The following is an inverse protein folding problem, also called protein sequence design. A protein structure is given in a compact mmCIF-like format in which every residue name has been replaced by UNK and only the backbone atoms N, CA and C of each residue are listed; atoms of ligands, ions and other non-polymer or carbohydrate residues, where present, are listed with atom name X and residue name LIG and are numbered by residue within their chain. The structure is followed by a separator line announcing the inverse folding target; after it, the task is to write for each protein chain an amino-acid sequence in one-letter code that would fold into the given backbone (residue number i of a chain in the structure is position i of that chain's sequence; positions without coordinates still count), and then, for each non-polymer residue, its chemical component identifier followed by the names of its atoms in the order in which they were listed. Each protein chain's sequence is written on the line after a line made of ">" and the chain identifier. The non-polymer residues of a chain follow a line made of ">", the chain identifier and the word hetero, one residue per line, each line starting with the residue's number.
data_IF_706573550514
#
_entry.id   IF_706573550514
#
_cell.length_a   1.000
_cell.length_b   1.000
_cell.length_c   1.000
_cell.angle_alpha   90.00
_cell.angle_beta   90.00
_cell.angle_gamma   90.00
#
_symmetry.space_group_name_H-M   'P 1'
#
loop_
_entity.id
_entity.type
_entity.pdbx_description
1 polymer ?
#
# COMPACT_ATOMS: atom_id res chain seq x y z
N UNK A 1 17.80 11.21 -1.89
CA UNK A 1 16.87 11.13 -0.61
C UNK A 1 17.13 12.16 0.44
N UNK A 2 19.13 11.66 1.03
CA UNK A 2 19.62 12.95 1.67
C UNK A 2 20.22 14.07 1.59
N UNK A 3 20.12 14.32 0.23
CA UNK A 3 20.06 15.03 -0.44
C UNK A 3 18.80 16.55 -0.33
N UNK A 4 17.83 15.76 -0.43
CA UNK A 4 16.33 16.77 0.17
C UNK A 4 16.08 16.54 1.69
N UNK A 5 16.59 17.52 2.34
CA UNK A 5 16.26 17.11 3.81
C UNK A 5 14.82 17.65 4.04
N UNK A 6 14.11 17.92 3.26
CA UNK A 6 12.34 18.46 3.38
C UNK A 6 11.97 16.99 2.89
N UNK A 7 12.43 16.55 1.91
CA UNK A 7 11.39 15.14 1.84
C UNK A 7 12.19 13.97 2.54
N UNK A 8 13.13 13.72 2.95
CA UNK A 8 13.65 13.23 3.77
C UNK A 8 13.34 13.07 5.42
N UNK A 9 12.61 14.19 6.15
CA UNK A 9 12.11 14.62 6.96
C UNK A 9 10.73 14.21 7.16
N UNK A 10 9.70 14.26 5.68
CA UNK A 10 8.24 13.92 5.75
C UNK A 10 8.19 12.32 5.37
N UNK A 11 9.44 11.93 4.61
CA UNK A 11 9.44 10.43 4.23
C UNK A 11 9.48 9.72 5.75
N UNK A 12 10.59 10.31 7.02
CA UNK A 12 10.70 9.65 7.97
C UNK A 12 9.25 9.95 8.52
N UNK A 13 8.65 11.10 9.02
CA UNK A 13 7.27 11.12 9.65
C UNK A 13 6.27 10.33 9.17
N UNK A 14 5.85 10.04 7.85
CA UNK A 14 4.98 9.12 7.28
C UNK A 14 5.50 7.58 8.06
N UNK A 15 6.78 6.94 7.94
CA UNK A 15 6.73 5.84 8.42
C UNK A 15 6.76 5.60 10.66
N UNK A 16 6.92 6.98 11.04
CA UNK A 16 6.52 7.26 12.03
C UNK A 16 5.03 7.07 12.48
N UNK A 17 4.21 7.50 12.07
CA UNK A 17 2.98 7.71 11.97
C UNK A 17 2.11 6.31 11.57
N UNK A 18 3.02 5.72 10.57
CA UNK A 18 2.25 4.67 10.05
C UNK A 18 2.76 3.14 11.40
N UNK A 19 4.08 3.22 12.36
CA UNK A 19 4.05 3.05 13.52
C UNK A 19 3.42 2.95 14.66
N UNK A 20 3.12 4.10 15.30
CA UNK A 20 2.11 4.41 15.85
C UNK A 20 0.96 4.30 15.59
N UNK A 21 0.34 4.16 14.66
CA UNK A 21 -0.68 3.73 14.01
C UNK A 21 -1.41 2.22 14.14
N UNK A 22 -0.39 1.63 14.13
CA UNK A 22 0.06 -0.04 14.13
C UNK A 22 0.02 -0.57 13.02
N UNK A 23 0.17 0.41 12.06
CA UNK A 23 -0.16 -0.39 10.64
C UNK A 23 1.19 -1.29 10.17
N UNK A 24 2.52 -0.81 10.40
CA UNK A 24 3.62 -1.62 10.66
C UNK A 24 4.34 -1.59 11.42
N UNK A 25 5.25 -2.83 11.89
CA UNK A 25 5.66 -3.12 13.26
C UNK A 25 7.04 -2.84 12.82
N UNK A 26 8.20 -3.22 13.75
CA UNK A 26 9.52 -3.53 13.87
C UNK A 26 9.71 -4.78 13.41
N UNK A 27 10.43 -5.38 12.19
CA UNK A 27 10.45 -6.42 12.17
C UNK A 27 11.60 -7.34 13.13
N UNK A 28 11.33 -8.19 13.68
CA UNK A 28 12.50 -9.46 14.53
C UNK A 28 13.77 -9.47 13.79
N UNK A 29 14.67 -9.19 14.25
CA UNK A 29 15.87 -9.53 14.11
C UNK A 29 16.18 -10.58 13.38
N UNK A 30 15.14 -12.13 12.95
CA UNK A 30 15.29 -13.46 12.70
C UNK A 30 15.12 -13.21 10.89
N UNK A 31 16.67 -12.66 10.39
CA UNK A 31 16.44 -12.91 9.29
C UNK A 31 16.36 -14.19 8.56
N UNK A 32 15.78 -14.77 8.60
CA UNK A 32 15.06 -15.75 7.95
C UNK A 32 15.15 -16.22 6.23
N UNK A 33 15.78 -17.08 5.83
CA UNK A 33 16.59 -17.27 4.50
C UNK A 33 15.23 -16.93 3.30
N UNK A 34 14.23 -17.19 4.04
CA UNK A 34 12.99 -16.56 2.87
C UNK A 34 12.16 -14.72 2.92
N UNK A 35 13.18 -13.91 3.91
CA UNK A 35 12.47 -12.33 3.76
C UNK A 35 12.50 -12.00 2.45
N UNK A 36 11.02 -11.06 2.35
CA UNK A 36 11.32 -10.14 1.13
C UNK A 36 11.59 -8.78 1.22
N UNK A 37 12.84 -8.33 0.80
CA UNK A 37 12.61 -6.62 0.79
C UNK A 37 12.09 -6.02 0.04
N UNK A 38 10.65 -5.82 -0.17
CA UNK A 38 10.49 -4.76 -0.83
C UNK A 38 10.68 -3.14 -1.26
N UNK A 39 11.14 -2.95 -2.45
CA UNK A 39 11.69 -1.60 -2.84
C UNK A 39 10.96 -0.51 -2.48
N UNK A 40 10.78 0.39 -2.41
CA UNK A 40 9.92 1.59 -1.99
C UNK A 40 10.50 3.00 -2.53
N UNK A 41 9.38 3.96 -2.41
CA UNK A 41 10.13 5.28 -2.87
C UNK A 41 8.88 6.55 -2.71
N UNK A 42 9.82 7.59 -2.71
CA UNK A 42 8.92 8.80 -2.25
C UNK A 42 8.25 9.73 -3.78
N UNK A 43 6.62 9.99 -3.78
CA UNK A 43 6.16 10.47 -4.59
C UNK A 43 5.73 11.46 -4.18
N UNK A 44 5.93 12.96 -5.10
CA UNK A 44 5.58 14.22 -4.18
C UNK A 44 4.38 14.32 -4.90
N UNK A 45 3.59 14.40 -4.49
CA UNK A 45 2.47 15.03 -5.36
C UNK A 45 2.12 16.84 -5.16
N UNK A 46 2.45 17.27 -6.35
CA UNK A 46 1.87 19.09 -6.21
C UNK A 46 1.05 19.33 -5.93
N UNK A 47 -0.25 18.37 -6.80
CA UNK A 47 -1.66 18.63 -6.60
C UNK A 47 -2.56 18.32 -5.68
N UNK A 48 -1.96 18.29 -4.67
CA UNK A 48 -2.25 17.63 -3.46
C UNK A 48 -2.27 18.64 -1.91
N UNK A 49 -2.94 19.22 -1.34
CA UNK A 49 -2.78 20.04 -0.02
C UNK A 49 -2.62 19.28 1.22
N UNK A 50 -3.04 17.86 1.27
CA UNK A 50 -2.75 17.07 2.69
C UNK A 50 -1.81 16.07 2.15
N UNK A 51 -1.82 15.37 1.24
CA UNK A 51 -0.55 14.17 1.05
C UNK A 51 -0.04 14.86 0.00
N UNK A 52 1.27 15.42 0.55
CA UNK A 52 1.97 16.13 0.00
C UNK A 52 3.31 14.84 -0.74
N UNK A 53 3.46 13.98 0.37
CA UNK A 53 4.27 12.94 -0.52
C UNK A 53 3.45 11.59 0.33
N UNK A 54 4.10 10.73 -0.72
CA UNK A 54 3.81 9.33 -1.05
C UNK A 54 4.84 8.43 -0.67
N UNK A 55 4.41 7.46 0.31
CA UNK A 55 5.25 6.15 0.04
C UNK A 55 4.72 5.46 -0.96
N UNK A 56 5.54 4.67 -1.73
CA UNK A 56 5.00 4.10 -2.65
C UNK A 56 6.15 2.62 -2.38
N UNK A 57 5.00 1.47 -2.59
CA UNK A 57 6.02 0.24 -2.41
C UNK A 57 6.08 -0.63 -3.56
N UNK A 58 6.88 -1.08 -3.94
CA UNK A 58 7.13 -1.87 -5.36
C UNK A 58 7.32 -3.84 -5.17
N UNK A 59 5.78 -3.75 -5.05
CA UNK A 59 5.92 -5.57 -5.25
C UNK A 59 6.05 -6.40 -6.26
N UNK A 60 6.40 -5.13 -7.44
CA UNK A 60 6.90 -6.47 -8.50
C UNK A 60 7.79 -6.27 -8.93
N UNK A 61 8.92 -6.04 -8.01
CA UNK A 61 10.34 -5.99 -8.33
C UNK A 61 11.21 -7.13 -7.97
N UNK A 62 12.15 -7.64 -8.69
CA UNK A 62 12.85 -8.86 -8.91
C UNK A 62 14.16 -8.52 -8.34
N UNK A 63 14.34 -9.51 -7.40
CA UNK A 63 16.32 -9.84 -7.31
C UNK A 63 16.28 -10.92 -8.75
N UNK A 64 17.64 -10.63 -8.63
CA UNK A 64 18.36 -11.77 -9.48
C UNK A 64 17.82 -12.78 -9.26
N UNK A 65 17.37 -13.88 -10.28
CA UNK A 65 17.09 -14.77 -9.84
C UNK A 65 15.98 -15.44 -8.95
N UNK A 66 14.87 -14.16 -8.62
CA UNK A 66 13.92 -14.10 -7.58
C UNK A 66 12.75 -13.76 -8.19
N UNK A 67 11.75 -14.68 -8.11
CA UNK A 67 10.18 -13.88 -8.11
C UNK A 67 9.54 -12.66 -7.35
N UNK A 68 9.27 -11.82 -8.31
CA UNK A 68 8.37 -11.06 -6.98
C UNK A 68 7.06 -11.52 -6.07
N UNK A 69 7.20 -10.39 -5.24
CA UNK A 69 6.04 -10.64 -4.16
C UNK A 69 4.69 -11.06 -4.99
N UNK A 70 4.67 -10.38 -6.00
CA UNK A 70 3.06 -10.64 -6.49
C UNK A 70 2.99 -11.93 -7.30
N UNK A 71 4.25 -12.52 -7.99
CA UNK A 71 4.27 -13.66 -8.18
C UNK A 71 4.43 -15.31 -7.26
N UNK A 72 4.33 -14.66 -5.89
CA UNK A 72 4.40 -15.06 -4.16
C UNK A 72 2.95 -15.73 -4.13
N UNK A 73 2.35 -14.44 -3.99
CA UNK A 73 0.70 -14.46 -4.04
C UNK A 73 -0.16 -14.88 -4.81
N UNK A 74 -1.08 -15.63 -4.21
CA UNK A 74 -2.21 -16.16 -4.83
C UNK A 74 -3.71 -15.08 -4.90
N UNK A 75 -3.13 -14.31 -6.53
CA UNK A 75 -4.73 -13.04 -6.24
C UNK A 75 -5.94 -13.42 -5.95
N UNK A 76 -6.30 -14.64 -5.91
CA UNK A 76 -7.64 -15.43 -6.18
C UNK A 76 -8.57 -15.05 -7.14
N UNK A 77 -9.81 -15.43 -6.89
CA UNK A 77 -11.00 -15.16 -8.06
C UNK A 77 -11.32 -13.38 -7.99
N UNK A 78 -11.64 -12.50 -9.14
CA UNK A 78 -11.71 -11.30 -9.03
C UNK A 78 -13.08 -11.10 -8.19
N UNK A 79 -13.31 -10.23 -7.21
CA UNK A 79 -14.05 -9.64 -6.03
C UNK A 79 -14.76 -8.44 -6.42
N UNK A 80 -13.87 -7.79 -7.24
CA UNK A 80 -14.74 -6.36 -8.08
C UNK A 80 -16.38 -6.52 -8.92
N UNK A 81 -17.05 -6.22 -8.43
CA UNK A 81 -18.05 -6.00 -9.73
C UNK A 81 -17.53 -5.67 -11.08
N UNK A 82 -18.70 -6.20 -12.04
CA UNK A 82 -18.00 -5.60 -13.35
C UNK A 82 -18.53 -4.07 -13.01
N UNK A 83 -17.40 -3.09 -13.63
CA UNK A 83 -17.77 -1.57 -14.45
C UNK A 83 -18.78 -1.03 -14.57
N UNK A 84 -19.43 -1.82 -15.52
CA UNK A 84 -20.59 -1.58 -16.54
C UNK A 84 -21.99 -1.23 -15.10
N UNK A 85 -21.96 -2.85 -14.36
CA UNK A 85 -22.98 -3.43 -13.40
C UNK A 85 -22.87 -2.29 -12.15
N UNK A 86 -21.86 -1.46 -11.85
CA UNK A 86 -21.32 -0.56 -11.10
C UNK A 86 -22.31 1.21 -11.86
N UNK A 87 -21.92 1.34 -12.52
CA UNK A 87 -22.39 2.19 -13.62
C UNK A 87 -24.10 2.22 -13.32
N UNK A 88 -24.15 1.07 -13.90
CA UNK A 88 -25.92 0.94 -14.32
C UNK A 88 -26.38 1.17 -13.29
N UNK A 89 -26.31 0.63 -11.76
CA UNK A 89 -26.42 0.83 -10.62
C UNK A 89 -26.76 1.85 -9.94
N UNK A 90 -25.90 2.56 -10.28
CA UNK A 90 -25.37 4.06 -9.87
C UNK A 90 -26.33 4.97 -10.46
N UNK A 91 -26.90 4.81 -11.82
CA UNK A 91 -27.73 5.21 -12.62
C UNK A 91 -29.02 4.79 -12.74
N UNK A 92 -29.62 3.94 -11.65
CA UNK A 92 -30.74 3.91 -11.83
C UNK A 92 -31.76 4.83 -10.72
N UNK A 93 -31.05 5.62 -9.73
CA UNK A 93 -31.87 6.74 -9.19
C UNK A 93 -31.46 7.78 -9.38
N UNK A 94 -32.32 8.67 -9.32
CA UNK A 94 -32.46 10.19 -9.07
C UNK A 94 -31.05 10.87 -8.09
N UNK A 95 -30.99 10.25 -7.02
CA UNK A 95 -29.44 10.86 -6.62
C UNK A 95 -29.14 9.20 -5.79
N UNK A 96 -27.44 9.66 -6.17
CA UNK A 96 -26.56 8.79 -6.07
C UNK A 96 -25.66 9.55 -4.74
N UNK A 97 -24.87 8.74 -3.90
CA UNK A 97 -24.28 9.10 -3.15
C UNK A 97 -22.69 8.77 -3.65
N UNK A 98 -21.66 9.33 -3.74
CA UNK A 98 -20.95 9.07 -3.54
C UNK A 98 -19.77 9.76 -2.32
N UNK A 99 -18.49 8.46 -1.86
CA UNK A 99 -17.81 8.98 -1.13
C UNK A 99 -16.23 8.24 -0.94
N UNK A 100 -15.21 8.60 -0.31
CA UNK A 100 -13.99 8.00 -0.85
C UNK A 100 -13.70 7.49 0.61
N UNK A 101 -13.76 6.35 0.95
CA UNK A 101 -13.52 5.61 2.67
C UNK A 101 -11.45 5.86 2.43
N UNK A 102 -10.88 6.70 3.29
CA UNK A 102 -9.67 6.88 3.60
C UNK A 102 -9.70 5.45 4.40
N UNK A 103 -8.29 5.15 3.88
CA UNK A 103 -7.43 4.14 4.97
C UNK A 103 -8.32 2.59 4.46
N UNK A 104 -9.14 2.32 3.25
CA UNK A 104 -10.21 1.18 3.04
C UNK A 104 -8.75 -0.27 3.75
N UNK A 105 -8.22 0.11 2.91
CA UNK A 105 -7.18 -1.04 2.63
C UNK A 105 -6.41 -1.54 4.09
N UNK A 106 -6.00 -0.44 5.08
CA UNK A 106 -5.63 -0.63 6.54
C UNK A 106 -6.72 -0.84 7.41
N UNK A 107 -7.99 -1.09 7.06
CA UNK A 107 -9.06 -1.66 8.22
C UNK A 107 -8.80 -2.96 8.07
N UNK A 108 -8.56 -3.66 7.24
CA UNK A 108 -8.45 -5.49 6.89
C UNK A 108 -6.82 -5.94 7.10
N UNK A 109 -7.17 -6.78 8.47
CA UNK A 109 -5.72 -7.38 8.78
C UNK A 109 -5.04 -8.69 7.66
N UNK A 110 -3.89 -8.75 7.80
CA UNK A 110 -2.96 -9.85 7.29
C UNK A 110 -3.32 -11.11 7.84
N UNK A 111 -3.39 -12.00 7.18
CA UNK A 111 -2.66 -13.22 7.92
C UNK A 111 -1.44 -13.37 8.54
N UNK A 112 -1.16 -13.85 9.77
CA UNK A 112 0.05 -14.14 10.38
C UNK A 112 1.08 -14.43 9.66
N UNK A 113 0.52 -15.63 8.91
CA UNK A 113 1.31 -16.64 7.80
C UNK A 113 2.39 -15.95 6.96
N UNK A 114 1.49 -14.60 6.33
CA UNK A 114 2.05 -13.78 5.36
C UNK A 114 2.79 -12.87 5.45
N UNK A 115 2.52 -12.30 6.88
CA UNK A 115 3.14 -11.15 7.64
C UNK A 115 4.49 -11.70 7.87
N UNK A 116 5.28 -12.74 8.33
CA UNK A 116 6.32 -13.26 8.74
C UNK A 116 6.88 -13.41 7.10
N UNK A 117 6.64 -13.17 6.19
CA UNK A 117 7.10 -13.18 4.70
C UNK A 117 8.26 -12.33 4.66
#
# INVERSE_FOLDING_TARGET
>A
MKDNIWLYNEYINIVKDQIKENIVEECSSHFENNSYYMPHSAVVRKDKETTKVRMVFDASSKGRDCKSLNEYLYAGPPLNPGIIDVILRFSEYEHAFCSDIQWAFLTIGIAEKIATI
#
